data_IF_867995051344
#
_entry.id   IF_867995051344
#
_cell.length_a   1.000
_cell.length_b   1.000
_cell.length_c   1.000
_cell.angle_alpha   90.00
_cell.angle_beta   90.00
_cell.angle_gamma   90.00
#
_symmetry.space_group_name_H-M   'P 1'
#
loop_
_entity.id
_entity.type
_entity.pdbx_description
1 polymer ?
#
# COMPACT_ATOMS: atom_id res chain seq x y z
N UNK A 1 2.86 -9.29 19.14
CA UNK A 1 2.00 -10.39 19.14
C UNK A 1 1.74 -10.57 20.42
N UNK A 2 0.05 -10.92 20.65
CA UNK A 2 -0.37 -11.84 22.11
C UNK A 2 -0.48 -13.32 21.97
N UNK A 3 -0.59 -13.87 23.58
CA UNK A 3 -1.00 -15.41 23.52
C UNK A 3 -2.39 -14.85 23.58
N UNK A 4 -3.07 -15.72 22.44
CA UNK A 4 -4.75 -15.96 23.11
C UNK A 4 -4.95 -17.62 23.09
N UNK A 5 -5.65 -17.69 24.56
CA UNK A 5 -6.11 -19.01 24.96
C UNK A 5 -7.64 -19.26 24.46
N UNK A 6 -7.48 -20.06 23.26
CA UNK A 6 -9.28 -20.19 23.56
C UNK A 6 -9.73 -22.02 23.94
N UNK A 7 -10.89 -21.85 24.96
CA UNK A 7 -11.27 -22.86 25.59
C UNK A 7 -12.52 -23.17 25.06
N UNK A 8 -12.78 -24.44 24.37
CA UNK A 8 -13.62 -24.69 23.37
C UNK A 8 -14.16 -26.21 24.13
N UNK A 9 -15.37 -26.62 23.73
CA UNK A 9 -15.93 -28.06 23.76
C UNK A 9 -16.15 -28.93 22.55
N UNK A 10 -15.56 -29.95 22.02
CA UNK A 10 -16.17 -30.81 21.14
C UNK A 10 -16.36 -32.46 21.92
N UNK A 11 -17.94 -33.01 21.10
CA UNK A 11 -18.15 -34.20 21.97
C UNK A 11 -18.08 -34.10 23.34
N UNK A 12 -18.42 -33.00 23.93
CA UNK A 12 -18.21 -33.32 25.79
C UNK A 12 -16.89 -33.07 26.02
N UNK A 13 -15.89 -33.31 25.78
CA UNK A 13 -14.58 -33.09 25.78
C UNK A 13 -14.14 -31.41 26.20
N UNK A 14 -13.24 -31.18 26.82
CA UNK A 14 -13.17 -29.74 27.17
C UNK A 14 -11.35 -29.70 26.63
N UNK A 15 -10.86 -28.92 25.46
CA UNK A 15 -10.12 -28.83 24.60
C UNK A 15 -9.83 -27.30 24.92
N UNK A 16 -8.36 -26.86 24.72
CA UNK A 16 -7.69 -25.71 24.15
C UNK A 16 -6.79 -25.73 23.50
N UNK A 17 -6.22 -24.14 23.03
CA UNK A 17 -5.28 -23.97 21.82
C UNK A 17 -4.90 -22.50 22.20
N UNK A 18 -3.82 -22.48 22.07
CA UNK A 18 -3.05 -20.95 21.87
C UNK A 18 -2.56 -20.61 21.05
N UNK A 19 -3.19 -19.29 20.42
CA UNK A 19 -2.95 -19.04 19.35
C UNK A 19 -1.74 -17.47 19.34
N UNK A 20 -1.21 -17.18 18.80
CA UNK A 20 -0.34 -15.86 18.46
C UNK A 20 -1.01 -14.98 17.56
N UNK A 21 -1.38 -13.90 18.45
CA UNK A 21 -2.28 -12.97 17.62
C UNK A 21 -1.58 -11.65 17.37
N UNK A 22 -1.65 -10.79 16.37
CA UNK A 22 -1.46 -9.88 16.48
C UNK A 22 -1.99 -8.69 16.87
N UNK A 23 -1.30 -7.44 17.25
CA UNK A 23 -2.08 -6.58 17.53
C UNK A 23 -1.57 -5.35 17.16
N UNK A 24 -1.19 -5.27 16.05
CA UNK A 24 -1.37 -4.20 15.38
C UNK A 24 -1.05 -4.68 13.93
N UNK A 25 -1.16 -3.86 12.90
CA UNK A 25 -1.10 -3.77 11.29
C UNK A 25 0.15 -4.58 11.25
N UNK A 26 1.78 -4.00 11.86
CA UNK A 26 2.78 -4.20 11.42
C UNK A 26 3.01 -5.69 11.68
N UNK A 27 2.37 -6.88 12.58
CA UNK A 27 2.61 -7.61 13.11
C UNK A 27 1.91 -9.01 11.94
N UNK A 28 1.03 -8.51 11.16
CA UNK A 28 0.41 -9.02 10.21
C UNK A 28 1.21 -10.48 9.50
N UNK A 29 1.33 -11.57 9.12
CA UNK A 29 1.65 -12.09 8.31
C UNK A 29 0.68 -12.23 7.10
N UNK A 30 1.59 -12.41 6.19
CA UNK A 30 0.87 -12.26 4.33
C UNK A 30 -0.69 -12.76 4.34
N UNK A 31 -0.54 -14.00 5.02
CA UNK A 31 -1.47 -14.42 4.94
C UNK A 31 -2.95 -13.46 5.24
N UNK A 32 -2.52 -13.60 6.81
CA UNK A 32 -3.62 -12.88 7.74
C UNK A 32 -3.80 -11.32 7.08
N UNK A 33 -2.90 -10.78 5.93
CA UNK A 33 -3.08 -9.19 5.21
C UNK A 33 -4.17 -9.56 4.04
N UNK A 34 -4.02 -10.63 3.67
CA UNK A 34 -4.43 -11.16 2.27
C UNK A 34 -6.13 -10.95 2.99
N UNK A 35 -6.09 -12.07 4.04
CA UNK A 35 -7.60 -12.08 4.54
C UNK A 35 -8.60 -11.09 4.85
N UNK A 36 -7.77 -9.95 5.68
CA UNK A 36 -8.42 -8.64 5.84
C UNK A 36 -8.73 -8.04 4.18
N UNK A 37 -8.02 -8.12 3.54
CA UNK A 37 -7.93 -7.58 1.64
C UNK A 37 -9.05 -7.95 1.18
N UNK A 38 -9.27 -9.75 1.56
CA UNK A 38 -10.97 -9.98 1.13
C UNK A 38 -12.25 -9.63 2.01
N UNK A 39 -11.82 -9.21 3.29
CA UNK A 39 -13.00 -9.10 4.02
C UNK A 39 -13.41 -7.43 3.67
N UNK A 40 -12.35 -6.75 3.69
CA UNK A 40 -12.61 -5.22 3.17
C UNK A 40 -13.09 -4.86 1.52
N UNK A 41 -13.19 -5.67 1.12
CA UNK A 41 -13.70 -6.15 -0.54
C UNK A 41 -14.88 -6.78 -0.08
N UNK A 42 -15.61 -6.99 0.91
CA UNK A 42 -16.89 -8.14 1.23
C UNK A 42 -16.88 -9.21 0.74
N UNK A 43 -15.86 -10.19 0.33
CA UNK A 43 -15.76 -11.29 -0.21
C UNK A 43 -15.72 -12.45 0.82
N UNK A 44 -15.48 -12.37 2.17
CA UNK A 44 -15.89 -12.95 3.36
C UNK A 44 -16.90 -12.08 4.62
N UNK A 45 -17.78 -13.19 4.84
CA UNK A 45 -18.34 -12.38 6.30
C UNK A 45 -17.51 -12.51 7.63
N UNK A 46 -17.36 -11.99 8.54
CA UNK A 46 -17.37 -11.69 9.76
C UNK A 46 -16.75 -12.97 10.72
N UNK A 47 -17.62 -14.08 10.56
CA UNK A 47 -17.42 -15.49 11.15
C UNK A 47 -16.56 -16.52 10.11
N UNK A 48 -16.48 -16.27 8.95
CA UNK A 48 -15.49 -17.17 8.51
C UNK A 48 -14.53 -16.22 8.39
N UNK A 49 -14.20 -14.82 8.10
CA UNK A 49 -13.20 -13.74 8.47
C UNK A 49 -12.17 -14.54 9.97
N UNK A 50 -12.67 -14.66 10.97
CA UNK A 50 -12.35 -14.54 12.22
C UNK A 50 -11.60 -15.87 12.08
N UNK A 51 -12.43 -16.96 12.03
CA UNK A 51 -11.97 -18.21 11.77
C UNK A 51 -10.91 -18.41 11.13
N UNK A 52 -10.63 -18.03 9.58
CA UNK A 52 -9.40 -18.59 8.96
C UNK A 52 -8.27 -17.37 9.61
N UNK A 53 -8.74 -16.32 9.85
CA UNK A 53 -7.44 -15.42 10.78
C UNK A 53 -7.21 -16.12 12.01
N UNK A 54 -7.54 -16.81 12.75
CA UNK A 54 -7.10 -17.24 14.01
C UNK A 54 -7.08 -18.74 14.15
N UNK A 55 -7.06 -19.10 12.74
CA UNK A 55 -6.90 -20.55 12.22
C UNK A 55 -7.11 -21.63 12.99
N UNK A 56 -8.84 -21.14 13.30
CA UNK A 56 -9.50 -22.32 14.52
C UNK A 56 -10.02 -23.35 13.73
N UNK A 57 -9.80 -24.67 14.77
CA UNK A 57 -10.30 -25.94 14.04
C UNK A 57 -11.66 -25.88 13.24
N UNK A 58 -11.50 -26.88 12.23
CA UNK A 58 -12.77 -27.00 11.54
C UNK A 58 -14.37 -27.15 12.89
N UNK A 59 -14.26 -27.90 13.81
CA UNK A 59 -15.25 -28.20 14.64
C UNK A 59 -15.72 -27.08 14.76
N UNK A 60 -15.27 -25.82 14.75
CA UNK A 60 -15.75 -24.24 15.23
C UNK A 60 -16.10 -24.09 14.49
N UNK A 61 -17.01 -24.26 13.05
CA UNK A 61 -17.43 -23.42 12.07
C UNK A 61 -18.68 -22.92 13.00
N UNK A 62 -19.06 -23.15 13.34
CA UNK A 62 -20.76 -22.79 13.99
C UNK A 62 -20.03 -22.20 15.55
N UNK A 63 -19.16 -21.01 15.60
CA UNK A 63 -19.22 -20.13 16.69
C UNK A 63 -20.36 -19.19 17.16
N UNK A 64 -20.59 -19.63 18.45
CA UNK A 64 -21.52 -18.78 18.98
C UNK A 64 -21.26 -17.06 18.95
N UNK A 65 -22.31 -16.28 19.12
CA UNK A 65 -22.19 -14.86 18.99
C UNK A 65 -21.29 -14.38 20.20
N UNK A 66 -21.19 -15.41 21.27
CA UNK A 66 -20.44 -14.39 21.97
C UNK A 66 -18.91 -14.66 22.03
N UNK A 67 -18.37 -15.76 21.40
CA UNK A 67 -17.38 -16.24 21.25
C UNK A 67 -16.64 -15.23 19.62
N UNK A 68 -17.90 -15.02 18.58
CA UNK A 68 -16.96 -14.65 18.02
C UNK A 68 -17.46 -12.77 18.19
N UNK A 69 -18.04 -12.62 19.45
CA UNK A 69 -17.45 -10.51 19.95
C UNK A 69 -16.11 -11.09 20.50
N UNK A 70 -15.68 -12.02 21.38
CA UNK A 70 -14.70 -11.93 22.08
C UNK A 70 -13.73 -12.04 21.20
N UNK A 71 -13.76 -12.56 20.13
CA UNK A 71 -12.84 -13.16 19.41
C UNK A 71 -12.31 -11.88 18.23
N UNK A 72 -13.76 -10.59 17.39
CA UNK A 72 -13.51 -9.55 17.18
C UNK A 72 -12.92 -8.33 18.15
N UNK A 73 -12.81 -8.31 19.48
CA UNK A 73 -12.12 -7.50 20.22
C UNK A 73 -10.85 -7.70 19.84
N UNK A 74 -10.21 -8.92 19.56
CA UNK A 74 -9.01 -8.74 19.40
C UNK A 74 -8.66 -8.58 18.33
N UNK A 75 -9.27 -8.04 17.33
CA UNK A 75 -8.92 -8.00 15.70
C UNK A 75 -9.66 -6.11 15.79
N UNK A 76 -10.00 -5.38 16.59
CA UNK A 76 -10.72 -3.82 16.74
C UNK A 76 -9.76 -3.53 15.71
N UNK A 77 -8.35 -3.40 16.36
CA UNK A 77 -7.28 -2.57 15.70
C UNK A 77 -7.34 -2.16 14.02
N UNK A 78 -7.68 -3.63 13.39
CA UNK A 78 -7.85 -3.54 11.90
C UNK A 78 -9.00 -2.64 11.41
N UNK A 79 -10.18 -2.00 12.29
CA UNK A 79 -10.79 -0.78 11.94
C UNK A 79 -10.00 0.32 11.66
N UNK A 80 -8.98 1.11 12.54
CA UNK A 80 -8.36 1.82 12.42
C UNK A 80 -7.25 1.73 11.30
N UNK A 81 -7.69 2.48 10.10
CA UNK A 81 -7.00 2.33 8.72
C UNK A 81 -6.17 3.57 8.52
N UNK A 82 -5.70 3.95 9.74
CA UNK A 82 -4.80 5.58 9.84
C UNK A 82 -3.27 5.02 10.13
N UNK A 83 -3.25 3.83 9.83
CA UNK A 83 -1.53 3.52 9.62
C UNK A 83 -1.17 3.73 8.97
N UNK A 84 -0.05 4.03 9.62
CA UNK A 84 1.43 3.93 9.02
C UNK A 84 2.54 3.61 8.42
N UNK A 85 2.85 2.82 7.75
CA UNK A 85 3.31 2.07 7.29
C UNK A 85 4.81 2.42 6.24
N UNK A 86 5.84 1.84 6.48
CA UNK A 86 7.05 2.38 5.82
C UNK A 86 8.02 1.29 5.07
N UNK A 87 7.28 0.05 4.96
CA UNK A 87 7.25 -1.51 4.14
C UNK A 87 6.32 -2.08 3.66
N UNK A 88 6.57 -2.90 2.95
CA UNK A 88 5.22 -4.14 2.27
C UNK A 88 5.13 -5.18 2.79
N UNK A 89 3.73 -5.80 3.40
CA UNK A 89 3.84 -6.77 3.61
C UNK A 89 3.48 -8.22 3.28
N UNK A 90 3.07 -7.86 1.59
CA UNK A 90 3.94 -8.36 0.40
C UNK A 90 4.78 -8.31 0.16
N UNK A 91 6.10 -8.47 0.28
CA UNK A 91 7.34 -8.53 -0.17
C UNK A 91 7.56 -8.87 -1.49
N UNK A 92 6.54 -9.65 -1.88
CA UNK A 92 7.26 -10.47 -3.70
C UNK A 92 5.25 -11.37 -4.17
N UNK A 93 5.36 -10.76 -5.07
CA UNK A 93 4.25 -11.80 -5.94
C UNK A 93 4.94 -12.21 -7.52
N UNK A 94 5.19 -13.48 -7.01
CA UNK A 94 5.66 -14.13 -8.00
C UNK A 94 6.92 -14.17 -8.13
N UNK A 95 7.46 -13.50 -9.68
CA UNK A 95 8.59 -12.78 -9.75
C UNK A 95 9.03 -11.46 -9.50
N UNK A 96 8.29 -11.08 -9.20
CA UNK A 96 8.13 -9.59 -8.56
C UNK A 96 8.36 -9.18 -7.21
N UNK A 97 9.54 -8.52 -7.38
CA UNK A 97 9.40 -7.81 -5.57
C UNK A 97 9.12 -6.08 -5.29
N UNK A 98 8.84 -6.23 -4.15
CA UNK A 98 8.48 -5.08 -3.32
C UNK A 98 9.55 -4.00 -3.14
N UNK A 99 9.17 -2.58 -3.70
CA UNK A 99 10.36 -1.84 -3.10
C UNK A 99 11.15 -2.21 -1.38
N UNK A 100 11.79 -2.20 -1.10
CA UNK A 100 12.82 -1.87 0.67
C UNK A 100 11.90 -0.90 0.82
N UNK A 101 12.24 -1.63 2.21
CA UNK A 101 11.08 -0.30 3.63
C UNK A 101 11.95 1.20 2.92
N UNK A 102 10.93 1.75 3.36
CA UNK A 102 11.13 3.73 2.91
C UNK A 102 11.47 3.80 1.50
N UNK A 103 10.86 3.07 0.37
CA UNK A 103 10.78 3.20 -0.87
C UNK A 103 12.40 3.21 -0.89
N UNK A 104 13.34 2.65 -0.18
CA UNK A 104 14.95 2.66 -0.50
C UNK A 104 15.14 1.57 -2.14
N UNK A 105 15.71 2.36 -2.86
CA UNK A 105 16.17 1.54 -4.20
C UNK A 105 14.90 2.29 -4.89
N UNK A 106 13.92 3.21 -4.82
CA UNK A 106 13.46 3.67 -5.64
C UNK A 106 13.60 4.98 -6.24
N UNK A 107 14.00 5.74 -7.80
CA UNK A 107 14.72 7.20 -7.81
C UNK A 107 13.21 8.01 -7.61
N UNK A 108 13.42 9.52 -8.27
CA UNK A 108 12.55 10.09 -7.66
C UNK A 108 11.19 10.31 -9.05
N UNK A 109 11.69 10.20 -10.34
CA UNK A 109 11.10 10.03 -11.56
C UNK A 109 10.51 8.47 -11.68
N UNK A 110 10.95 7.68 -11.00
CA UNK A 110 10.26 6.32 -10.97
C UNK A 110 8.72 6.19 -9.56
N UNK A 111 9.02 7.13 -8.79
CA UNK A 111 8.22 7.44 -7.59
C UNK A 111 7.07 8.56 -8.42
N UNK A 112 7.22 9.26 -9.54
CA UNK A 112 6.44 10.12 -9.64
C UNK A 112 5.48 9.76 -10.77
N UNK A 113 5.82 8.52 -11.67
CA UNK A 113 4.82 7.51 -12.11
C UNK A 113 4.27 6.48 -10.70
N UNK A 114 4.51 5.98 -10.27
CA UNK A 114 3.99 5.22 -8.88
C UNK A 114 2.74 5.72 -8.37
N UNK A 115 3.25 7.48 -7.85
CA UNK A 115 1.97 7.61 -7.45
C UNK A 115 0.94 8.52 -8.27
N UNK A 116 1.70 9.05 -9.46
CA UNK A 116 0.47 9.42 -10.82
C UNK A 116 -0.31 8.39 -11.06
N UNK A 117 0.11 6.93 -11.08
CA UNK A 117 -0.83 5.43 -11.54
C UNK A 117 -2.20 5.67 -10.31
N UNK A 118 -1.43 6.00 -9.16
CA UNK A 118 -2.04 5.21 -7.92
C UNK A 118 -3.19 6.36 -8.13
N UNK A 119 -2.93 7.90 -7.71
CA UNK A 119 -4.23 9.02 -7.78
C UNK A 119 -4.96 8.78 -8.84
N UNK A 120 -4.39 8.03 -10.44
CA UNK A 120 -5.30 7.94 -11.36
C UNK A 120 -6.70 6.79 -10.76
N UNK A 121 -5.80 5.89 -9.89
CA UNK A 121 -6.75 4.64 -9.20
C UNK A 121 -7.78 5.32 -8.13
N UNK A 122 -7.14 5.82 -7.41
CA UNK A 122 -7.99 6.31 -6.42
C UNK A 122 -9.18 7.47 -6.98
N UNK A 123 -8.86 8.17 -8.12
CA UNK A 123 -9.84 8.96 -8.75
C UNK A 123 -10.84 8.26 -9.60
N UNK A 124 -10.03 7.42 -10.65
CA UNK A 124 -11.14 6.74 -11.21
C UNK A 124 -11.43 5.34 -11.33
N UNK A 125 -11.40 4.71 -10.11
CA UNK A 125 -11.15 3.44 -9.77
C UNK A 125 -11.57 2.29 -11.41
N UNK A 126 -10.29 2.50 -11.80
CA UNK A 126 -10.15 1.59 -13.26
C UNK A 126 -9.13 0.77 -12.37
N UNK A 127 -9.45 -0.50 -12.73
CA UNK A 127 -7.93 -1.54 -12.68
C UNK A 127 -7.36 -1.40 -13.48
N UNK A 128 -7.21 -0.90 -14.64
CA UNK A 128 -6.30 -0.66 -15.40
C UNK A 128 -5.13 0.12 -14.80
N UNK A 129 -5.49 0.79 -14.03
CA UNK A 129 -4.66 1.95 -13.36
C UNK A 129 -4.04 1.30 -11.89
N UNK A 130 -4.57 0.25 -11.47
CA UNK A 130 -4.03 -0.24 -10.72
C UNK A 130 -3.32 -1.33 -10.91
N UNK A 131 -3.60 -1.91 -11.75
CA UNK A 131 -2.50 -3.15 -12.61
C UNK A 131 -1.21 -2.17 -13.04
N UNK A 132 -1.53 -0.98 -13.74
CA UNK A 132 -0.33 -0.36 -13.85
C UNK A 132 0.61 0.09 -12.78
N UNK A 133 -0.20 0.65 -11.57
CA UNK A 133 0.73 1.11 -10.14
C UNK A 133 1.31 -0.19 -9.91
N UNK A 134 0.55 -0.97 -9.79
CA UNK A 134 2.07 -2.42 -9.40
C UNK A 134 2.47 -2.88 -9.99
N UNK A 135 2.36 -3.02 -11.40
CA UNK A 135 3.13 -2.69 -12.49
C UNK A 135 5.08 -2.21 -12.24
N UNK A 136 4.34 -0.82 -11.86
CA UNK A 136 5.69 0.29 -11.63
C UNK A 136 6.23 -0.10 -10.47
N UNK A 137 5.36 -0.65 -8.98
CA UNK A 137 5.66 -0.81 -7.93
C UNK A 137 6.43 -1.82 -7.79
N UNK A 138 5.93 -2.75 -8.30
CA UNK A 138 6.56 -4.13 -8.28
C UNK A 138 7.17 -4.68 -9.41
N UNK A 139 8.45 -4.71 -9.45
CA UNK A 139 9.72 -5.05 -10.14
C UNK A 139 10.65 -6.03 -10.13
N UNK A 140 11.38 -6.90 -10.79
CA UNK A 140 12.13 -7.68 -10.86
C UNK A 140 13.26 -7.51 -10.28
N UNK A 141 14.22 -8.37 -9.62
CA UNK A 141 15.42 -7.82 -9.53
C UNK A 141 16.36 -7.61 -10.10
N UNK A 142 17.15 -6.67 -10.10
CA UNK A 142 17.98 -6.00 -11.18
C UNK A 142 17.38 -4.99 -12.34
N UNK A 143 16.14 -5.08 -13.00
CA UNK A 143 15.41 -3.80 -13.45
C UNK A 143 15.74 -2.65 -13.25
N UNK A 144 15.49 -1.82 -14.27
CA UNK A 144 16.20 -0.37 -13.88
C UNK A 144 14.39 -0.11 -14.67
N UNK A 145 14.06 0.69 -13.87
CA UNK A 145 13.02 2.17 -14.45
C UNK A 145 13.82 3.40 -15.28
N UNK A 146 13.23 3.29 -16.39
CA UNK A 146 14.00 4.55 -17.20
C UNK A 146 12.75 5.05 -17.94
N UNK A 147 12.59 6.44 -17.73
CA UNK A 147 11.32 6.96 -18.64
C UNK A 147 12.04 7.15 -20.25
N UNK A 148 11.42 6.89 -20.63
CA UNK A 148 11.64 6.73 -22.06
C UNK A 148 11.60 8.22 -22.78
N UNK A 149 13.04 9.40 -22.51
CA UNK A 149 13.47 9.84 -23.37
C UNK A 149 13.48 10.14 -24.85
N UNK A 150 13.32 8.87 -25.48
CA UNK A 150 13.32 8.81 -27.02
C UNK A 150 12.25 7.40 -26.94
N UNK A 151 10.97 7.36 -27.68
CA UNK A 151 10.51 6.16 -27.97
C UNK A 151 10.63 4.92 -29.10
N UNK A 152 11.77 5.76 -29.86
CA UNK A 152 12.42 5.13 -30.78
C UNK A 152 13.86 4.19 -29.83
N UNK A 153 13.68 4.24 -29.27
CA UNK A 153 15.12 3.46 -28.55
C UNK A 153 14.50 1.97 -28.28
N UNK A 154 15.35 1.12 -28.66
CA UNK A 154 14.93 -0.20 -28.13
C UNK A 154 15.09 -0.29 -26.97
N UNK A 155 14.08 -1.07 -26.16
CA UNK A 155 14.46 -0.98 -24.51
C UNK A 155 15.26 -2.08 -24.34
N UNK A 156 16.43 -1.95 -23.83
CA UNK A 156 17.36 -2.81 -23.01
C UNK A 156 16.62 -3.96 -22.70
N UNK A 157 17.09 -5.35 -22.33
CA UNK A 157 16.04 -6.20 -21.14
C UNK A 157 16.68 -6.08 -20.13
N UNK A 158 17.31 -4.54 -19.41
CA UNK A 158 17.24 -4.91 -18.31
C UNK A 158 16.22 -3.26 -17.85
N UNK A 159 15.27 -2.73 -18.89
CA UNK A 159 14.46 -1.66 -18.83
C UNK A 159 13.31 -2.33 -18.86
N UNK A 160 12.60 -1.87 -17.79
CA UNK A 160 10.79 -2.30 -17.26
C UNK A 160 10.03 -1.71 -18.81
N UNK A 161 9.54 -2.86 -19.09
CA UNK A 161 8.62 -2.84 -20.07
C UNK A 161 7.03 -2.44 -19.32
N UNK A 162 6.72 -1.50 -19.03
CA UNK A 162 5.61 -0.90 -18.48
C UNK A 162 4.02 -1.66 -18.98
N UNK A 163 4.26 -1.50 -20.09
CA UNK A 163 2.66 -2.46 -20.88
C UNK A 163 3.11 -3.67 -20.66
N UNK A 164 4.14 -4.64 -20.90
CA UNK A 164 4.40 -5.82 -20.52
C UNK A 164 3.95 -6.21 -19.45
N UNK A 165 4.69 -5.53 -18.67
CA UNK A 165 4.40 -5.62 -16.34
C UNK A 165 3.01 -5.49 -16.71
N UNK A 166 2.43 -4.08 -17.25
CA UNK A 166 0.44 -4.46 -16.80
C UNK A 166 -0.24 -5.47 -17.11
N UNK A 167 0.40 -5.98 -18.29
CA UNK A 167 -0.93 -7.55 -18.51
C UNK A 167 -0.42 -8.41 -17.87
N UNK A 168 0.78 -8.78 -17.39
CA UNK A 168 1.41 -10.09 -16.03
C UNK A 168 0.91 -9.31 -15.32
N UNK A 169 0.37 -8.34 -15.11
CA UNK A 169 -0.20 -7.90 -13.13
C UNK A 169 -1.28 -7.99 -13.31
N UNK A 170 -2.43 -7.91 -14.72
CA UNK A 170 -3.59 -7.91 -14.93
C UNK A 170 -3.93 -9.40 -14.31
N UNK A 171 -3.56 -10.24 -14.96
CA UNK A 171 -3.98 -11.55 -14.39
C UNK A 171 -3.47 -12.08 -12.74
N UNK A 172 -2.92 -11.06 -11.97
CA UNK A 172 -3.19 -11.63 -10.62
C UNK A 172 -4.93 -11.39 -9.68
N UNK A 173 -4.65 -12.60 -8.70
CA UNK A 173 -6.16 -12.27 -7.82
C UNK A 173 -5.93 -11.07 -7.68
N UNK A 174 -7.29 -10.87 -7.98
CA UNK A 174 -7.99 -9.18 -7.61
C UNK A 174 -7.52 -8.68 -5.88
N UNK A 175 -7.88 -9.46 -4.75
CA UNK A 175 -7.40 -9.55 -3.53
C UNK A 175 -5.63 -9.20 -3.11
N UNK A 176 -4.80 -10.28 -3.81
CA UNK A 176 -3.66 -9.23 -4.15
C UNK A 176 -3.22 -8.16 -4.39
N UNK A 177 -4.21 -7.79 -5.44
CA UNK A 177 -4.15 -6.40 -6.16
C UNK A 177 -4.40 -5.73 -4.86
N UNK A 178 -5.85 -5.76 -4.37
CA UNK A 178 -6.00 -4.90 -3.26
C UNK A 178 -5.10 -5.00 -2.10
N UNK A 179 -4.83 -5.53 -1.51
CA UNK A 179 -3.57 -5.55 -0.53
C UNK A 179 -2.50 -5.02 -0.78
N UNK A 180 -2.03 -5.07 -2.05
CA UNK A 180 -0.75 -4.26 -2.45
C UNK A 180 -1.42 -2.50 -2.28
N UNK A 181 -2.64 -2.09 -2.81
CA UNK A 181 -2.93 -0.97 -2.81
C UNK A 181 -3.20 -0.68 -1.71
N UNK A 182 -3.87 -1.07 -0.81
CA UNK A 182 -4.07 -1.26 1.16
C UNK A 182 -2.64 -0.67 1.31
N UNK A 183 -1.47 -1.56 1.24
CA UNK A 183 -0.59 -1.35 1.83
C UNK A 183 0.15 -0.20 1.26
N UNK A 184 0.15 0.21 -0.17
CA UNK A 184 0.74 1.92 -0.22
C UNK A 184 -0.42 2.76 0.17
N UNK A 185 -1.54 2.77 0.23
CA UNK A 185 -2.14 3.67 1.48
C UNK A 185 -1.02 4.06 2.72
N UNK A 186 -1.22 3.02 3.14
CA UNK A 186 -0.13 3.06 4.77
C UNK A 186 0.95 3.62 4.30
N UNK A 187 1.64 3.03 2.84
CA UNK A 187 3.11 3.97 2.54
C UNK A 187 2.92 5.40 2.16
N UNK A 188 1.56 6.25 1.91
CA UNK A 188 1.71 7.28 1.69
C UNK A 188 1.14 7.59 2.98
N UNK A 189 0.22 7.15 3.84
CA UNK A 189 0.50 7.90 5.35
C UNK A 189 1.79 8.07 6.52
N UNK A 190 2.44 7.48 6.01
CA UNK A 190 3.81 7.43 6.64
C UNK A 190 4.86 8.68 5.55
N UNK A 191 4.61 8.96 4.71
CA UNK A 191 5.51 9.48 3.74
C UNK A 191 4.49 10.99 4.03
N UNK A 192 3.63 10.99 4.36
CA UNK A 192 2.48 12.15 5.17
C UNK A 192 3.36 12.82 6.34
N UNK A 193 3.87 11.47 7.18
CA UNK A 193 4.31 11.60 8.58
C UNK A 193 5.47 12.29 8.25
N UNK A 194 6.55 11.46 7.69
CA UNK A 194 7.86 11.71 7.49
C UNK A 194 7.80 13.35 6.54
N UNK A 195 7.38 13.91 5.48
CA UNK A 195 7.54 15.04 4.79
C UNK A 195 5.99 15.55 4.93
N UNK A 196 5.86 16.47 5.75
CA UNK A 196 4.51 16.74 5.73
C UNK A 196 3.87 17.86 4.99
N UNK A 197 5.03 18.76 4.66
CA UNK A 197 4.48 20.05 3.51
C UNK A 197 4.89 19.64 2.06
N UNK A 198 5.63 18.65 1.96
CA UNK A 198 5.30 17.43 0.27
C UNK A 198 4.06 17.03 0.10
N UNK A 199 3.48 15.84 1.72
CA UNK A 199 2.37 15.44 1.23
C UNK A 199 1.58 15.93 2.65
N UNK A 200 1.14 16.43 2.53
CA UNK A 200 0.22 17.32 3.84
C UNK A 200 -1.27 16.08 3.36
N UNK A 201 -1.70 16.08 5.20
CA UNK A 201 -2.73 14.85 4.92
C UNK A 201 -4.31 15.83 4.53
N UNK A 202 -5.15 15.25 4.21
CA UNK A 202 -6.22 16.00 4.01
C UNK A 202 -6.86 16.05 5.39
N UNK A 203 -7.31 16.96 6.32
CA UNK A 203 -8.10 16.80 7.74
C UNK A 203 -9.53 16.28 7.57
N UNK A 204 -10.01 16.02 5.88
CA UNK A 204 -10.92 15.35 5.79
C UNK A 204 -10.73 13.84 5.96
N UNK A 205 -9.64 12.65 6.11
CA UNK A 205 -9.77 11.97 6.23
C UNK A 205 -9.62 11.43 7.57
N UNK A 206 -9.67 12.52 8.73
CA UNK A 206 -9.65 12.19 9.86
C UNK A 206 -11.25 12.13 10.31
N UNK A 207 -11.79 12.84 9.35
CA UNK A 207 -13.52 12.87 10.21
C UNK A 207 -14.68 11.93 8.87
N UNK A 208 -14.66 10.71 8.85
CA UNK A 208 -15.84 10.18 8.58
C UNK A 208 -17.18 11.40 8.62
N UNK A 209 -17.40 12.22 7.67
CA UNK A 209 -18.86 12.46 7.26
C UNK A 209 -19.42 11.46 6.19
N UNK A 210 -19.82 10.28 6.79
CA UNK A 210 -20.91 9.90 5.37
C UNK A 210 -21.95 10.73 4.77
N UNK A 211 -21.85 10.60 3.72
CA UNK A 211 -23.17 11.48 2.86
C UNK A 211 -21.71 12.75 2.10
N UNK A 212 -20.93 13.16 2.32
CA UNK A 212 -20.34 14.65 1.26
C UNK A 212 -19.62 14.00 0.09
N UNK A 213 -20.29 14.26 -1.35
CA UNK A 213 -19.64 13.81 -2.40
C UNK A 213 -18.41 14.67 -1.60
N UNK A 214 -17.16 14.47 -1.66
CA UNK A 214 -15.69 14.74 -1.90
C UNK A 214 -15.59 15.80 -2.84
N UNK A 215 -15.60 17.09 -2.74
CA UNK A 215 -14.84 17.40 -3.76
C UNK A 215 -13.24 16.99 -4.43
N UNK A 216 -13.31 17.15 -5.65
CA UNK A 216 -12.09 16.10 -5.86
C UNK A 216 -10.81 17.19 -6.21
N UNK A 217 -10.37 17.22 -5.33
CA UNK A 217 -8.51 17.99 -4.72
C UNK A 217 -8.19 18.09 -6.38
N UNK A 218 -7.26 19.26 -6.33
CA UNK A 218 -6.63 19.21 -7.58
C UNK A 218 -5.56 18.39 -7.78
N UNK A 219 -5.46 17.03 -8.68
CA UNK A 219 -4.33 16.83 -9.00
C UNK A 219 -2.90 17.20 -8.80
N UNK A 220 -2.33 17.22 -7.71
CA UNK A 220 -1.01 18.30 -7.89
C UNK A 220 -0.25 17.49 -9.14
N UNK A 221 0.38 18.01 -9.90
CA UNK A 221 0.89 17.50 -11.03
C UNK A 221 2.40 17.27 -10.56
N UNK A 222 3.09 15.99 -10.62
CA UNK A 222 4.41 15.71 -10.12
C UNK A 222 5.30 16.31 -11.47
N UNK A 223 4.64 16.73 -12.65
CA UNK A 223 5.61 17.34 -13.56
C UNK A 223 5.51 18.71 -13.01
N UNK A 224 4.76 19.34 -12.44
CA UNK A 224 4.58 20.59 -11.98
C UNK A 224 5.98 20.88 -11.05
N UNK A 225 5.49 19.87 -9.99
CA UNK A 225 6.65 19.65 -8.93
C UNK A 225 7.83 19.96 -9.18
N UNK A 226 8.30 18.79 -10.07
CA UNK A 226 9.67 18.57 -10.93
C UNK A 226 10.34 19.73 -11.46
N UNK A 227 9.42 20.37 -12.34
CA UNK A 227 9.94 21.42 -13.17
C UNK A 227 10.67 22.98 -12.03
N UNK A 228 9.34 22.62 -11.06
CA UNK A 228 9.86 23.81 -9.72
C UNK A 228 11.36 23.20 -9.13
N UNK A 229 11.52 22.17 -8.53
CA UNK A 229 12.63 21.43 -8.32
C UNK A 229 13.77 22.04 -8.92
N UNK A 230 13.93 21.52 -10.38
CA UNK A 230 14.99 21.79 -11.25
C UNK A 230 15.08 22.76 -11.51
N UNK A 231 14.04 24.21 -11.70
CA UNK A 231 14.03 25.18 -11.75
C UNK A 231 14.82 26.24 -13.41
N UNK A 232 15.85 26.49 -13.06
CA UNK A 232 16.74 26.76 -13.99
C UNK A 232 17.60 26.40 -14.32
N UNK A 233 18.00 25.15 -13.53
CA UNK A 233 19.20 23.89 -13.24
C UNK A 233 18.75 22.82 -14.94
N UNK A 234 18.32 23.22 -15.82
CA UNK A 234 18.05 22.13 -16.45
C UNK A 234 19.39 21.18 -17.13
N UNK A 235 20.54 21.87 -17.07
CA UNK A 235 21.47 20.57 -17.71
C UNK A 235 21.62 19.26 -16.47
N UNK A 236 20.80 19.26 -15.51
CA UNK A 236 21.18 18.70 -14.85
C UNK A 236 19.66 17.97 -14.02
N UNK A 237 18.88 17.92 -14.95
CA UNK A 237 17.27 17.29 -15.17
C UNK A 237 17.82 15.98 -14.86
N UNK A 238 18.49 14.91 -15.35
CA UNK A 238 18.79 14.04 -15.20
C UNK A 238 19.35 13.31 -14.04
N UNK A 239 19.92 14.00 -13.24
CA UNK A 239 20.18 14.04 -11.85
C UNK A 239 19.43 13.88 -10.89
N UNK A 240 18.25 15.11 -10.92
CA UNK A 240 17.76 15.30 -10.17
C UNK A 240 16.41 13.83 -10.07
N UNK A 241 16.51 13.40 -11.45
CA UNK A 241 15.08 12.31 -11.86
C UNK A 241 16.04 10.98 -11.21
N UNK A 242 17.05 10.92 -11.45
CA UNK A 242 18.12 9.74 -10.75
C UNK A 242 17.96 9.68 -9.43
N UNK A 243 17.68 10.65 -8.69
CA UNK A 243 18.01 10.93 -7.30
C UNK A 243 17.32 10.23 -6.33
N UNK A 244 17.86 8.99 -5.17
CA UNK A 244 16.89 8.36 -4.61
C UNK A 244 15.60 9.24 -4.20
N UNK A 245 14.25 8.85 -3.83
CA UNK A 245 12.97 9.35 -4.10
C UNK A 245 12.93 9.96 -2.50
N UNK A 246 13.23 9.59 -1.46
CA UNK A 246 13.58 10.26 -0.03
C UNK A 246 14.05 11.09 0.11
N UNK A 247 15.57 11.66 -0.85
CA UNK A 247 16.24 12.46 -0.90
C UNK A 247 15.58 13.75 -1.45
N UNK A 248 15.10 13.52 -2.56
CA UNK A 248 14.31 14.38 -3.38
C UNK A 248 12.61 14.96 -2.26
N UNK A 249 12.20 13.80 -1.45
CA UNK A 249 11.10 14.63 -0.31
C UNK A 249 11.97 15.41 0.38
N UNK A 250 13.09 15.05 1.20
CA UNK A 250 13.78 15.93 1.89
C UNK A 250 13.64 17.69 1.55
N UNK A 251 14.26 17.34 0.28
CA UNK A 251 14.58 18.26 -0.29
C UNK A 251 13.36 19.12 -0.96
N UNK A 252 12.04 18.65 -1.19
CA UNK A 252 11.09 19.49 -1.64
C UNK A 252 10.30 19.93 -0.38
N UNK A 253 10.36 18.66 0.31
CA UNK A 253 9.63 19.17 1.57
C UNK A 253 10.48 20.63 2.69
N UNK A 254 11.68 20.71 2.87
CA UNK A 254 12.29 21.81 3.03
C UNK A 254 11.88 22.98 2.27
N UNK A 255 12.18 23.15 0.78
CA UNK A 255 11.98 24.18 0.08
C UNK A 255 10.47 24.48 0.25
N UNK A 256 9.15 23.78 0.55
CA UNK A 256 8.06 24.16 0.94
C UNK A 256 7.83 24.78 1.87
N UNK A 257 8.61 24.30 3.39
CA UNK A 257 8.28 24.89 4.58
C UNK A 257 9.12 26.07 4.19
N UNK A 258 10.24 26.37 3.78
CA UNK A 258 11.01 27.49 3.88
C UNK A 258 10.07 28.70 2.60
N UNK A 259 9.33 28.76 2.02
CA UNK A 259 8.64 29.26 0.85
C UNK A 259 7.61 30.00 1.86
N UNK A 260 6.64 28.71 2.27
CA UNK A 260 5.60 29.35 3.67
C UNK A 260 5.91 30.45 4.90
N UNK A 261 7.07 30.77 5.23
CA UNK A 261 7.58 31.55 6.08
C UNK A 261 7.54 32.54 5.54
N UNK A 262 7.80 32.74 4.45
CA UNK A 262 8.25 34.28 3.63
C UNK A 262 6.77 34.88 3.80
#
# INVERSE_FOLDING_TARGET
MKQLRLDYRVMGCSRSIIRQVPERWTELTQEQFLLVAQMYRGELDDSTFLQRFFRLPKQLKNIDEFFQYHLSEQVEFLVDCRVRMDHFIIPSVGKLQAPVARLKGINFAHFMFIDTAFNHYVRNERDADLDRMIALLYIKQGEIVVLPDNPTKPLSSHLLDVRKRTAEVAKLDPVVKYAIFLNYVFIKRWLSKAFPFLFPLDESDDKEEVGKKKTKAPLVSWLDIFDAFVGDDIAQMEKYQQMPCTTAFRLLDKRIRDAQKK
#
